data_IF_792940551321
#
_entry.id   IF_792940551321
#
_cell.length_a   1.000
_cell.length_b   1.000
_cell.length_c   1.000
_cell.angle_alpha   90.00
_cell.angle_beta   90.00
_cell.angle_gamma   90.00
#
_symmetry.space_group_name_H-M   'P 1'
#
loop_
_entity.id
_entity.type
_entity.pdbx_description
1 polymer ?
#
# COMPACT_ATOMS: atom_id res chain seq x y z
N UNK A 1 -23.84 -3.04 60.27
CA UNK A 1 -22.75 -2.26 59.73
C UNK A 1 -21.83 -2.58 58.58
N UNK A 2 -22.15 -3.46 57.86
CA UNK A 2 -21.71 -4.24 56.85
C UNK A 2 -22.31 -3.29 55.08
N UNK A 3 -23.01 -2.98 55.39
CA UNK A 3 -24.02 -2.26 53.81
C UNK A 3 -23.27 -1.17 53.55
N UNK A 4 -22.90 -0.07 54.52
CA UNK A 4 -22.45 1.00 54.88
C UNK A 4 -20.72 0.63 53.85
N UNK A 5 -20.29 0.21 53.96
CA UNK A 5 -18.77 -0.07 53.68
C UNK A 5 -18.34 -0.39 52.37
N UNK A 6 -19.76 -0.88 51.90
CA UNK A 6 -19.83 -1.66 50.11
C UNK A 6 -20.39 -0.65 49.56
N UNK A 7 -21.06 0.36 49.83
CA UNK A 7 -21.53 1.73 48.87
C UNK A 7 -20.12 2.38 48.93
N UNK A 8 -19.30 2.98 50.14
CA UNK A 8 -18.24 3.40 50.25
C UNK A 8 -17.02 3.34 48.93
N UNK A 9 -16.85 1.73 49.31
CA UNK A 9 -15.59 1.20 48.14
C UNK A 9 -15.96 1.20 47.12
N UNK A 10 -17.03 1.06 46.52
CA UNK A 10 -17.45 1.70 44.91
C UNK A 10 -17.69 3.01 44.32
N UNK A 11 -17.16 4.03 45.53
CA UNK A 11 -17.69 5.13 44.86
C UNK A 11 -16.33 5.44 44.96
N UNK A 12 -15.06 5.20 45.41
CA UNK A 12 -13.59 5.07 45.81
C UNK A 12 -13.16 4.36 44.19
N UNK A 13 -13.64 3.59 43.90
CA UNK A 13 -13.45 2.53 42.43
C UNK A 13 -14.11 3.58 41.39
N UNK A 14 -14.81 4.32 41.10
CA UNK A 14 -15.55 4.87 40.52
C UNK A 14 -14.67 6.23 40.17
N UNK A 15 -14.25 6.69 41.35
CA UNK A 15 -13.76 8.24 41.29
C UNK A 15 -12.37 7.88 40.59
N UNK A 16 -11.45 7.01 41.13
CA UNK A 16 -10.14 6.46 40.89
C UNK A 16 -10.60 6.47 39.20
N UNK A 17 -11.07 6.03 38.69
CA UNK A 17 -11.05 5.37 36.93
C UNK A 17 -11.28 6.83 36.37
N UNK A 18 -12.13 7.87 36.90
CA UNK A 18 -12.20 9.29 36.25
C UNK A 18 -10.92 9.80 36.06
N UNK A 19 -10.32 10.01 36.79
CA UNK A 19 -9.20 10.53 36.87
C UNK A 19 -7.76 9.65 35.98
N UNK A 20 -8.25 9.28 35.35
CA UNK A 20 -6.73 8.76 34.08
C UNK A 20 -7.38 9.06 32.61
N UNK A 21 -8.53 10.26 32.28
CA UNK A 21 -8.22 10.18 30.80
C UNK A 21 -8.08 12.02 31.10
N UNK A 22 -6.71 12.63 31.00
CA UNK A 22 -7.01 13.93 30.95
C UNK A 22 -5.65 14.24 29.61
N UNK A 23 -5.20 13.02 28.58
CA UNK A 23 -4.75 13.08 28.18
C UNK A 23 -4.66 13.63 26.79
N UNK A 24 -4.67 15.13 26.41
CA UNK A 24 -4.87 15.80 25.64
C UNK A 24 -4.35 14.59 24.40
N UNK A 25 -5.27 14.88 23.16
CA UNK A 25 -4.57 14.36 22.23
C UNK A 25 -3.54 14.54 21.23
N UNK A 26 -2.41 13.94 21.29
CA UNK A 26 -1.19 14.55 20.75
C UNK A 26 -1.24 15.01 19.90
N UNK A 27 -0.43 16.50 19.48
CA UNK A 27 -0.91 17.50 18.23
C UNK A 27 -0.41 16.62 17.07
N UNK A 28 -1.77 16.78 15.76
CA UNK A 28 -1.37 16.38 15.01
C UNK A 28 0.25 17.00 13.81
N UNK A 29 1.42 15.57 13.73
CA UNK A 29 2.11 15.44 12.68
C UNK A 29 0.91 14.47 11.46
N UNK A 30 1.06 15.96 10.58
CA UNK A 30 0.62 15.43 9.29
C UNK A 30 0.99 13.78 8.58
N UNK A 31 0.83 12.77 9.60
CA UNK A 31 1.19 11.81 8.92
C UNK A 31 0.04 10.69 8.86
N UNK A 32 -0.58 10.25 7.35
CA UNK A 32 -1.60 9.17 7.02
C UNK A 32 -1.23 8.01 7.67
N UNK A 33 -1.85 7.55 8.89
CA UNK A 33 -1.19 7.21 9.65
C UNK A 33 -2.20 5.76 9.39
N UNK A 34 -2.33 5.25 8.21
CA UNK A 34 -3.12 4.22 7.72
C UNK A 34 -2.17 3.05 6.70
N UNK A 35 -0.99 4.32 5.93
CA UNK A 35 -0.45 3.39 5.43
C UNK A 35 1.05 2.64 5.36
N UNK A 36 1.37 1.33 5.23
CA UNK A 36 2.49 0.33 5.32
C UNK A 36 3.12 0.54 4.24
N UNK A 37 3.95 2.19 4.27
CA UNK A 37 4.88 1.85 3.33
C UNK A 37 6.75 0.82 3.23
N UNK A 38 6.79 0.64 4.86
CA UNK A 38 7.41 -0.61 5.10
C UNK A 38 7.26 -2.24 4.84
N UNK A 39 6.11 -2.27 4.37
CA UNK A 39 5.62 -3.15 4.01
C UNK A 39 6.09 -3.94 3.19
N UNK A 40 5.83 -5.40 2.92
CA UNK A 40 6.68 -6.86 2.23
C UNK A 40 6.11 -7.41 2.05
N UNK A 41 6.47 -8.32 0.95
CA UNK A 41 5.89 -10.16 0.74
C UNK A 41 6.76 -10.63 1.90
N UNK A 42 5.92 -11.68 2.34
CA UNK A 42 6.78 -12.62 3.50
C UNK A 42 6.80 -13.62 2.81
N UNK A 43 8.15 -14.29 3.05
CA UNK A 43 8.83 -15.02 2.23
C UNK A 43 8.74 -16.45 3.15
N UNK A 44 8.70 -16.16 4.51
CA UNK A 44 8.19 -17.48 4.87
C UNK A 44 6.40 -17.81 5.04
N UNK A 45 5.30 -17.22 4.56
CA UNK A 45 4.20 -17.11 4.22
C UNK A 45 3.93 -16.55 3.10
N UNK A 46 4.63 -17.69 2.13
CA UNK A 46 4.17 -17.57 0.93
C UNK A 46 3.91 -19.24 0.46
N UNK A 47 3.36 -19.39 -0.70
CA UNK A 47 3.64 -20.99 -1.71
C UNK A 47 4.72 -21.09 -2.18
N UNK A 48 5.48 -22.17 -1.91
CA UNK A 48 6.99 -22.77 -2.56
C UNK A 48 7.37 -22.35 -3.97
N UNK A 49 6.21 -21.92 -4.82
CA UNK A 49 6.75 -22.40 -6.06
C UNK A 49 6.11 -20.43 -6.34
N UNK A 50 6.51 -19.47 -5.74
CA UNK A 50 6.65 -18.25 -5.42
C UNK A 50 8.01 -17.46 -5.35
N UNK A 51 8.23 -16.76 -6.04
CA UNK A 51 10.14 -16.11 -5.59
C UNK A 51 9.39 -15.12 -5.88
N UNK A 52 10.04 -14.75 -4.36
CA UNK A 52 9.90 -12.79 -4.28
C UNK A 52 11.47 -12.75 -4.82
N UNK A 53 11.34 -11.31 -4.86
CA UNK A 53 12.45 -10.30 -5.27
C UNK A 53 12.45 -8.95 -5.07
N UNK A 54 13.56 -7.86 -5.53
CA UNK A 54 13.34 -6.65 -4.87
C UNK A 54 12.63 -5.65 -6.47
N UNK A 55 12.33 -4.66 -6.57
CA UNK A 55 11.96 -4.17 -7.81
C UNK A 55 13.23 -4.13 -8.81
N UNK A 56 13.39 -4.12 -9.78
CA UNK A 56 14.53 -3.88 -10.76
C UNK A 56 14.48 -2.51 -10.87
N UNK A 57 15.58 -2.10 -10.66
CA UNK A 57 15.80 -0.44 -10.94
C UNK A 57 16.40 -0.60 -12.29
N UNK A 58 15.55 0.50 -13.12
CA UNK A 58 16.39 0.10 -14.10
C UNK A 58 17.95 0.87 -14.49
N UNK A 59 19.08 0.69 -14.75
CA UNK A 59 20.03 1.48 -14.83
C UNK A 59 19.62 2.64 -15.30
N UNK A 60 20.45 3.79 -14.40
CA UNK A 60 20.59 5.46 -14.30
C UNK A 60 20.96 5.69 -16.02
N UNK A 61 21.57 4.95 -16.72
CA UNK A 61 22.65 5.31 -17.78
C UNK A 61 22.18 6.02 -19.04
N UNK A 62 20.96 5.33 -18.99
CA UNK A 62 20.15 6.18 -20.05
C UNK A 62 19.58 7.76 -20.58
N UNK A 63 19.79 8.45 -19.37
CA UNK A 63 19.64 9.63 -19.06
C UNK A 63 20.94 10.70 -19.41
N UNK A 64 22.28 10.20 -18.82
CA UNK A 64 23.56 10.84 -19.14
C UNK A 64 23.54 11.30 -20.04
N UNK A 65 23.27 10.46 -21.47
CA UNK A 65 23.78 10.71 -22.75
C UNK A 65 23.00 11.75 -23.45
N UNK A 66 21.93 12.32 -22.89
CA UNK A 66 20.98 13.00 -23.58
C UNK A 66 20.98 14.36 -22.77
N UNK A 67 21.93 14.55 -21.52
CA UNK A 67 21.81 16.04 -20.45
C UNK A 67 22.87 16.51 -21.13
N UNK A 68 23.67 15.93 -22.02
CA UNK A 68 25.70 16.21 -22.51
C UNK A 68 25.21 17.04 -23.39
N UNK A 69 23.83 17.07 -24.07
CA UNK A 69 23.80 18.03 -25.15
C UNK A 69 23.17 19.38 -25.48
N UNK A 70 22.85 19.29 -24.57
CA UNK A 70 21.83 20.69 -24.00
C UNK A 70 22.39 21.86 -23.45
N UNK A 71 23.83 21.67 -23.17
CA UNK A 71 24.64 22.85 -22.06
C UNK A 71 25.50 23.80 -23.14
N UNK A 72 25.88 23.22 -24.59
CA UNK A 72 26.82 24.07 -25.49
C UNK A 72 26.51 24.68 -26.56
N UNK A 73 25.19 25.10 -26.51
CA UNK A 73 24.08 26.17 -27.17
C UNK A 73 24.00 28.05 -26.86
N UNK A 74 24.04 27.71 -25.68
CA UNK A 74 23.88 29.48 -25.11
C UNK A 74 24.48 29.95 -24.49
N UNK A 75 25.93 29.47 -24.55
CA UNK A 75 27.24 30.69 -23.82
C UNK A 75 27.91 31.37 -25.18
N UNK A 76 27.25 31.77 -25.80
CA UNK A 76 28.12 32.62 -27.34
C UNK A 76 27.67 34.32 -27.36
N UNK A 77 27.12 34.26 -26.05
CA UNK A 77 26.15 35.89 -26.50
C UNK A 77 26.04 36.63 -25.33
N UNK A 78 27.28 36.99 -23.92
CA UNK A 78 27.01 38.21 -23.13
C UNK A 78 27.86 38.12 -22.30
N UNK A 79 29.44 38.53 -23.23
CA UNK A 79 30.37 39.28 -22.10
C UNK A 79 30.72 40.52 -23.34
N UNK A 80 30.05 41.81 -23.19
CA UNK A 80 30.91 43.29 -23.44
C UNK A 80 29.83 43.55 -22.12
N UNK A 81 30.86 44.32 -20.91
CA UNK A 81 31.43 45.26 -20.62
C UNK A 81 31.62 45.15 -19.09
N UNK A 82 33.01 44.90 -19.04
CA UNK A 82 33.87 45.42 -17.69
C UNK A 82 33.52 46.82 -16.99
N UNK A 83 34.09 46.53 -15.88
CA UNK A 83 34.57 47.87 -14.55
C UNK A 83 33.07 48.78 -14.27
N UNK A 84 32.99 48.18 -13.08
CA UNK A 84 33.16 49.52 -11.81
C UNK A 84 33.25 48.94 -10.68
N UNK A 85 33.90 49.30 -10.05
CA UNK A 85 33.74 49.83 -8.29
C UNK A 85 33.61 48.43 -7.36
N UNK A 86 34.39 47.56 -7.20
CA UNK A 86 35.16 46.93 -5.85
C UNK A 86 34.56 48.34 -4.58
N UNK A 87 34.59 47.40 -3.74
CA UNK A 87 34.49 47.96 -2.04
C UNK A 87 32.73 48.10 -1.52
N UNK A 88 32.17 47.02 -1.68
CA UNK A 88 30.89 46.90 -0.45
C UNK A 88 30.11 45.52 -0.74
N UNK A 89 31.04 44.34 -0.19
CA UNK A 89 29.87 43.42 0.68
C UNK A 89 30.70 42.65 1.80
N UNK A 90 30.92 43.02 2.13
CA UNK A 90 31.18 42.45 4.09
C UNK A 90 29.80 41.96 4.83
N UNK A 91 30.04 40.87 5.09
CA UNK A 91 28.35 40.03 5.40
C UNK A 91 27.57 39.63 4.58
N UNK A 92 27.58 37.97 4.66
CA UNK A 92 26.94 37.17 4.28
C UNK A 92 26.84 35.57 3.63
N UNK A 93 27.89 35.01 4.26
CA UNK A 93 27.82 33.28 4.21
C UNK A 93 29.26 32.94 4.09
N UNK A 94 29.54 32.02 5.42
CA UNK A 94 29.93 31.03 5.07
C UNK A 94 30.48 30.24 6.62
N UNK A 95 29.01 30.35 6.97
CA UNK A 95 28.60 29.50 8.44
C UNK A 95 27.64 28.52 7.59
N UNK A 96 27.71 27.35 6.83
CA UNK A 96 27.26 26.52 5.90
C UNK A 96 27.73 25.27 5.05
N UNK A 97 29.48 25.67 5.79
CA UNK A 97 30.58 24.55 5.12
C UNK A 97 30.71 23.59 6.51
N UNK A 98 30.16 23.13 7.46
CA UNK A 98 30.54 22.60 8.89
C UNK A 98 29.56 21.84 9.16
N UNK A 99 28.13 21.97 8.46
CA UNK A 99 27.48 21.05 9.31
C UNK A 99 26.61 20.00 8.06
N UNK A 100 27.18 19.95 6.80
CA UNK A 100 26.68 19.33 6.06
C UNK A 100 27.71 17.88 5.74
N UNK A 101 28.27 17.12 6.91
CA UNK A 101 29.34 16.31 6.89
C UNK A 101 28.69 15.50 8.10
N UNK A 102 27.59 15.04 7.94
CA UNK A 102 26.73 13.99 9.23
C UNK A 102 25.44 14.16 9.10
N UNK A 103 25.17 13.35 7.99
CA UNK A 103 23.81 12.79 7.76
C UNK A 103 24.23 11.54 6.47
N UNK A 104 24.37 10.65 6.63
CA UNK A 104 24.48 9.14 5.96
C UNK A 104 24.75 8.55 7.03
N UNK A 105 24.50 7.68 7.60
CA UNK A 105 23.55 6.77 8.24
C UNK A 105 22.88 6.58 7.22
N UNK A 106 23.53 5.72 6.43
CA UNK A 106 22.36 4.51 5.87
C UNK A 106 22.15 3.47 6.79
N UNK A 107 20.64 3.61 7.37
CA UNK A 107 20.47 2.40 7.74
C UNK A 107 20.31 1.12 6.59
N UNK A 108 21.07 0.57 6.60
CA UNK A 108 20.93 -0.77 5.62
C UNK A 108 19.67 -1.71 6.03
N UNK A 109 18.61 -1.32 5.51
CA UNK A 109 17.37 -1.80 5.62
C UNK A 109 17.63 -3.02 4.75
N UNK A 110 17.10 -4.24 4.81
CA UNK A 110 17.29 -4.96 4.04
C UNK A 110 16.48 -4.44 3.34
N UNK A 111 16.60 -5.04 1.36
CA UNK A 111 15.72 -4.54 0.62
C UNK A 111 14.37 -5.10 -0.04
N UNK A 112 13.33 -4.46 0.06
CA UNK A 112 12.15 -4.69 0.34
C UNK A 112 11.83 -5.77 -0.71
N UNK A 113 10.67 -6.78 -0.23
CA UNK A 113 10.43 -7.87 -1.46
C UNK A 113 9.44 -7.60 -2.05
N UNK A 114 9.13 -6.82 -3.05
CA UNK A 114 8.10 -6.16 -3.64
C UNK A 114 7.41 -7.16 -4.78
N UNK A 115 8.53 -7.52 -5.53
CA UNK A 115 7.86 -8.94 -6.92
C UNK A 115 7.52 -9.81 -6.49
N UNK A 116 6.50 -9.98 -6.64
CA UNK A 116 6.05 -11.39 -6.69
C UNK A 116 6.18 -12.41 -8.43
N UNK A 117 6.71 -13.81 -8.29
CA UNK A 117 6.56 -14.38 -9.43
C UNK A 117 6.74 -15.51 -9.39
N UNK A 118 5.32 -16.58 -9.86
CA UNK A 118 5.49 -17.63 -10.32
C UNK A 118 6.02 -18.53 -11.61
N UNK A 119 7.38 -19.30 -10.66
CA UNK A 119 7.81 -19.84 -11.01
C UNK A 119 7.80 -21.81 -11.62
N UNK A 120 6.98 -21.98 -10.73
CA UNK A 120 6.34 -23.36 -10.69
C UNK A 120 6.20 -23.87 -11.73
N UNK A 121 5.63 -24.86 -12.26
CA UNK A 121 5.22 -25.90 -13.55
C UNK A 121 4.25 -26.05 -13.57
N UNK A 122 2.87 -25.97 -12.69
CA UNK A 122 1.14 -26.02 -12.57
C UNK A 122 0.83 -25.15 -13.45
N UNK A 123 -0.39 -25.31 -13.62
CA UNK A 123 -1.74 -24.48 -14.21
C UNK A 123 -2.54 -24.10 -13.58
N UNK A 124 -3.29 -23.50 -13.50
CA UNK A 124 -4.71 -23.18 -12.58
C UNK A 124 -4.05 -23.35 -10.96
N UNK A 125 -2.86 -23.59 -10.50
CA UNK A 125 -2.64 -23.45 -9.28
C UNK A 125 -2.58 -22.82 -8.14
N UNK A 126 -3.72 -22.38 -7.41
CA UNK A 126 -3.55 -21.04 -6.56
C UNK A 126 -2.58 -21.51 -5.74
N UNK A 127 -1.08 -20.04 -6.30
CA UNK A 127 -0.32 -19.76 -4.92
C UNK A 127 0.01 -18.50 -4.80
N UNK A 128 -0.38 -18.74 -3.31
CA UNK A 128 -0.60 -17.22 -2.55
C UNK A 128 0.68 -16.81 -1.69
N UNK A 129 0.96 -15.92 -1.60
CA UNK A 129 1.44 -14.75 -0.75
C UNK A 129 0.95 -13.80 -0.09
N UNK A 130 1.52 -14.04 1.34
CA UNK A 130 0.97 -12.56 2.35
C UNK A 130 1.77 -11.77 2.53
N UNK A 131 1.49 -10.44 2.97
CA UNK A 131 2.42 -9.56 3.65
C UNK A 131 2.98 -9.61 4.36
N UNK A 132 3.89 -8.89 5.27
CA UNK A 132 4.74 -9.48 6.26
C UNK A 132 3.79 -8.62 7.94
N UNK A 133 2.88 -7.37 7.49
CA UNK A 133 2.46 -6.96 8.30
C UNK A 133 0.55 -6.66 7.78
N UNK A 134 0.20 -6.58 8.99
CA UNK A 134 -1.44 -6.57 8.36
C UNK A 134 -2.06 -5.58 7.98
N UNK A 135 -3.01 -5.41 8.48
CA UNK A 135 -3.42 -3.46 8.09
C UNK A 135 -3.97 -2.80 9.54
N UNK A 136 -3.86 -1.79 9.26
CA UNK A 136 -4.24 -0.79 10.23
C UNK A 136 -5.53 -0.82 10.26
N UNK A 137 -6.30 -0.55 11.64
CA UNK A 137 -7.99 -1.06 12.42
C UNK A 137 -8.41 -0.01 11.92
N UNK A 138 -7.85 1.52 11.51
CA UNK A 138 -8.18 2.79 12.00
C UNK A 138 -7.35 3.39 10.42
N UNK A 139 -8.45 4.88 9.78
CA UNK A 139 -8.06 5.68 9.06
C UNK A 139 -7.96 4.83 7.36
N UNK A 140 -7.17 5.29 6.86
CA UNK A 140 -7.36 4.58 5.17
C UNK A 140 -5.66 3.46 4.85
N UNK A 141 -6.25 2.32 4.91
CA UNK A 141 -5.76 1.56 4.13
C UNK A 141 -5.11 1.35 2.38
N UNK A 142 -4.17 1.24 1.85
CA UNK A 142 -4.32 1.32 0.93
C UNK A 142 -3.34 0.74 0.38
N UNK A 143 -3.09 -0.39 -0.56
CA UNK A 143 -1.80 -0.97 -1.70
C UNK A 143 -2.83 -0.84 -3.04
N UNK A 144 -0.99 -0.97 -3.87
CA UNK A 144 -1.09 -0.63 -5.18
C UNK A 144 0.04 -2.22 -5.72
N UNK A 145 -0.74 -2.86 -6.94
CA UNK A 145 -0.28 -3.97 -7.52
C UNK A 145 -0.08 -3.74 -9.16
N UNK A 146 0.78 -3.85 -9.59
CA UNK A 146 1.20 -3.40 -11.07
C UNK A 146 1.33 -5.03 -11.71
N UNK A 147 0.91 -5.30 -12.96
CA UNK A 147 0.89 -6.48 -13.49
C UNK A 147 2.21 -6.26 -14.31
N UNK A 148 3.49 -6.73 -14.02
CA UNK A 148 4.08 -6.98 -15.00
C UNK A 148 4.22 -7.78 -16.10
N UNK A 149 3.14 -9.20 -16.06
CA UNK A 149 3.14 -10.23 -17.15
C UNK A 149 1.68 -10.97 -16.17
N UNK A 150 0.59 -11.05 -16.60
CA UNK A 150 -0.46 -12.28 -16.43
C UNK A 150 -0.61 -13.00 -16.65
N UNK A 151 -0.12 -13.30 -18.26
CA UNK A 151 0.31 -14.77 -18.88
C UNK A 151 -1.52 -15.20 -18.94
N UNK A 152 -1.29 -16.67 -18.97
CA UNK A 152 -2.80 -17.61 -18.93
C UNK A 152 -3.33 -17.27 -17.37
N UNK A 153 -4.22 -18.29 -17.27
CA UNK A 153 -4.74 -17.98 -15.93
C UNK A 153 -5.17 -17.00 -15.08
N UNK A 154 -5.49 -16.75 -13.39
CA UNK A 154 -5.82 -15.85 -12.89
C UNK A 154 -4.64 -15.02 -11.83
N UNK A 155 -5.23 -13.95 -11.82
CA UNK A 155 -4.53 -13.18 -10.64
C UNK A 155 -5.38 -12.81 -9.38
N UNK A 156 -4.92 -12.52 -8.48
CA UNK A 156 -6.35 -12.05 -7.45
C UNK A 156 -5.64 -11.44 -6.69
N UNK A 157 -5.96 -9.95 -6.50
CA UNK A 157 -5.24 -8.90 -5.44
C UNK A 157 -6.64 -8.91 -4.73
N UNK A 158 -5.61 -8.77 -3.18
CA UNK A 158 -7.34 -8.57 -2.08
C UNK A 158 -6.09 -8.87 -0.64
N UNK A 159 -7.31 -8.75 0.02
CA UNK A 159 -7.47 -9.45 1.35
C UNK A 159 -7.66 -10.50 2.19
N UNK A 160 -6.61 -11.20 3.06
CA UNK A 160 -7.08 -12.26 3.79
C UNK A 160 -6.55 -12.28 5.34
N UNK A 161 -7.24 -13.17 5.92
CA UNK A 161 -6.90 -13.84 7.49
C UNK A 161 -5.82 -14.55 7.09
N UNK A 162 -5.31 -14.35 8.53
CA UNK A 162 -4.21 -15.71 8.20
C UNK A 162 -4.25 -17.31 8.56
N UNK A 163 -5.99 -17.70 8.77
CA UNK A 163 -6.43 -18.50 8.54
C UNK A 163 -5.87 -19.40 7.21
N UNK A 164 -6.19 -18.42 5.76
CA UNK A 164 -5.99 -19.05 4.75
C UNK A 164 -4.97 -19.86 4.21
N UNK A 165 -5.08 -21.05 3.59
CA UNK A 165 -3.77 -21.58 3.58
C UNK A 165 -3.08 -20.93 2.90
N UNK A 166 -1.77 -21.03 1.94
CA UNK A 166 -1.24 -20.48 0.61
C UNK A 166 -0.93 -21.47 -0.32
N UNK A 167 -1.61 -22.18 -0.54
CA UNK A 167 -2.03 -22.79 -1.51
C UNK A 167 -3.89 -22.98 -1.81
N UNK A 168 -4.07 -22.04 -1.58
CA UNK A 168 -5.27 -21.42 -1.32
C UNK A 168 -5.87 -20.23 -2.08
N UNK A 169 -6.72 -19.67 -3.19
CA UNK A 169 -6.24 -18.44 -3.65
C UNK A 169 -7.59 -17.62 -2.80
N UNK A 170 -6.86 -16.06 -2.36
CA UNK A 170 -7.25 -14.70 -1.92
C UNK A 170 -8.94 -14.42 -2.67
N UNK A 171 -10.13 -14.31 -2.45
CA UNK A 171 -11.41 -14.02 -2.64
C UNK A 171 -12.29 -15.38 -2.63
N UNK A 172 -11.80 -16.82 -3.42
CA UNK A 172 -12.46 -18.20 -2.99
C UNK A 172 -12.47 -18.01 -1.39
N UNK A 173 -11.30 -18.55 -0.57
CA UNK A 173 -10.85 -19.28 0.43
C UNK A 173 -11.89 -18.38 1.30
N UNK A 174 -12.47 -18.72 2.06
CA UNK A 174 -13.35 -18.46 3.42
C UNK A 174 -12.67 -16.75 4.49
N UNK A 175 -13.20 -16.03 5.15
CA UNK A 175 -12.59 -15.17 5.31
C UNK A 175 -11.44 -14.18 4.13
N UNK A 176 -11.81 -14.04 3.36
CA UNK A 176 -10.94 -13.73 1.96
C UNK A 176 -11.84 -12.07 0.85
N UNK A 177 -10.80 -11.45 0.83
CA UNK A 177 -11.63 -10.47 -0.02
C UNK A 177 -10.69 -10.00 -1.34
N UNK A 178 -11.01 -10.35 -2.66
CA UNK A 178 -10.03 -9.82 -3.77
C UNK A 178 -10.91 -9.17 -4.97
N UNK A 179 -10.40 -8.93 -5.96
CA UNK A 179 -10.31 -8.70 -7.40
C UNK A 179 -9.65 -9.59 -7.98
N UNK A 180 -10.16 -9.80 -8.98
CA UNK A 180 -9.17 -10.79 -9.83
C UNK A 180 -9.41 -10.60 -11.58
N UNK A 181 -8.42 -10.90 -12.09
CA UNK A 181 -8.06 -10.66 -13.73
C UNK A 181 -9.20 -10.73 -14.20
N UNK A 182 -10.39 -11.42 -14.16
CA UNK A 182 -11.31 -11.98 -14.91
C UNK A 182 -11.90 -10.62 -14.38
N UNK A 183 -12.31 -9.36 -14.06
CA UNK A 183 -13.51 -8.66 -13.72
C UNK A 183 -14.21 -8.84 -12.54
N UNK A 184 -13.77 -10.02 -11.23
CA UNK A 184 -14.66 -10.75 -10.38
C UNK A 184 -14.20 -9.73 -9.30
N UNK A 185 -15.63 -9.51 -8.67
CA UNK A 185 -14.85 -8.95 -7.02
C UNK A 185 -15.32 -9.94 -6.14
N UNK A 186 -14.44 -10.30 -5.23
CA UNK A 186 -15.08 -12.01 -4.69
C UNK A 186 -15.35 -11.42 -3.09
N UNK A 187 -16.14 -12.13 -2.16
CA UNK A 187 -15.91 -12.38 -0.84
C UNK A 187 -16.85 -11.47 -0.08
N UNK A 188 -17.79 -10.61 -1.11
CA UNK A 188 -18.29 -9.28 -0.92
C UNK A 188 -19.59 -9.82 -0.73
N UNK A 189 -20.87 -10.10 0.13
CA UNK A 189 -22.03 -10.10 0.05
C UNK A 189 -22.17 -8.94 0.18
N UNK A 190 -23.36 -8.65 -1.24
CA UNK A 190 -23.67 -7.47 -1.58
C UNK A 190 -25.57 -8.42 -1.93
N UNK A 191 -26.45 -7.61 -2.26
CA UNK A 191 -28.07 -8.12 -2.74
C UNK A 191 -27.62 -7.62 -4.20
N UNK A 192 -28.07 -9.31 -4.54
CA UNK A 192 -28.08 -9.42 -5.91
C UNK A 192 -26.72 -9.75 -6.50
N UNK A 193 -25.57 -9.72 -5.68
CA UNK A 193 -24.46 -10.85 -6.02
C UNK A 193 -24.88 -12.22 -6.26
N UNK A 194 -23.74 -13.24 -6.99
CA UNK A 194 -23.72 -14.35 -7.37
C UNK A 194 -22.89 -14.74 -5.83
N UNK A 195 -23.25 -16.51 -5.93
CA UNK A 195 -22.74 -17.56 -5.38
C UNK A 195 -22.37 -18.39 -6.33
N UNK A 196 -20.92 -18.84 -5.71
CA UNK A 196 -20.32 -20.05 -6.36
C UNK A 196 -19.14 -20.68 -4.85
N UNK A 197 -19.53 -21.93 -5.07
CA UNK A 197 -18.83 -22.71 -3.44
C UNK A 197 -18.87 -22.13 -2.51
N UNK A 198 -20.14 -21.54 -1.91
CA UNK A 198 -20.65 -20.90 -0.95
C UNK A 198 -19.92 -19.23 -0.80
N UNK A 199 -19.20 -18.73 -1.84
CA UNK A 199 -18.97 -17.35 -1.74
C UNK A 199 -19.67 -16.53 -2.54
N UNK A 200 -19.76 -15.55 -2.09
CA UNK A 200 -20.27 -14.59 -3.15
C UNK A 200 -19.34 -13.36 -4.04
N UNK A 201 -19.68 -13.13 -5.59
CA UNK A 201 -18.99 -12.44 -6.66
C UNK A 201 -19.74 -11.47 -7.02
N UNK A 202 -19.01 -10.83 -7.09
CA UNK A 202 -20.04 -9.27 -8.03
C UNK A 202 -19.08 -9.61 -9.49
N UNK A 203 -19.96 -9.35 -10.47
CA UNK A 203 -19.17 -9.32 -12.18
C UNK A 203 -19.82 -7.90 -13.02
N UNK A 204 -21.09 -7.60 -12.68
CA UNK A 204 -21.88 -6.58 -13.51
C UNK A 204 -20.75 -5.28 -13.10
N UNK A 205 -20.14 -4.61 -14.36
CA UNK A 205 -19.77 -3.40 -14.53
C UNK A 205 -18.12 -3.33 -13.91
N UNK A 206 -17.56 -4.44 -13.30
CA UNK A 206 -16.07 -4.84 -13.04
C UNK A 206 -15.64 -5.10 -14.40
N UNK A 207 -14.71 -3.87 -14.38
CA UNK A 207 -13.63 -4.46 -15.78
C UNK A 207 -12.64 -5.09 -15.38
N UNK A 208 -12.24 -6.15 -16.18
CA UNK A 208 -10.97 -6.96 -16.02
C UNK A 208 -9.74 -6.11 -16.40
N UNK A 209 -8.62 -7.05 -15.67
CA UNK A 209 -6.79 -6.61 -16.12
C UNK A 209 -6.24 -7.44 -16.40
N UNK A 210 -4.88 -6.87 -17.26
CA UNK A 210 -4.54 -7.29 -17.70
C UNK A 210 -2.62 -6.29 -17.69
N UNK A 211 -1.62 -7.55 -18.43
CA UNK A 211 -0.40 -6.59 -18.41
C UNK A 211 -0.28 -5.36 -18.54
N UNK A 212 0.85 -4.69 -18.05
CA UNK A 212 0.68 -3.57 -17.49
C UNK A 212 -0.45 -2.46 -17.01
N UNK A 213 -1.41 -2.98 -16.42
CA UNK A 213 -2.50 -2.42 -15.71
C UNK A 213 -1.85 -2.32 -14.08
N UNK A 214 -2.21 -1.15 -13.50
CA UNK A 214 -1.85 -1.29 -11.52
C UNK A 214 -3.37 -1.17 -11.35
N UNK A 215 -3.57 -2.19 -10.01
CA UNK A 215 -4.59 -2.83 -9.44
C UNK A 215 -4.35 -2.26 -8.33
N UNK A 216 -5.52 -1.49 -7.62
CA UNK A 216 -5.19 -1.20 -6.33
C UNK A 216 -6.45 -1.71 -5.20
N UNK A 217 -6.64 -2.30 -4.47
CA UNK A 217 -7.29 -2.94 -2.76
C UNK A 217 -6.75 -1.57 -1.75
N UNK A 218 -8.22 -1.17 -1.37
CA UNK A 218 -8.33 -0.84 0.13
C UNK A 218 -9.59 -0.58 0.75
N UNK A 219 -8.95 -0.18 2.07
CA UNK A 219 -10.27 0.03 2.95
C UNK A 219 -10.03 1.30 3.65
N UNK A 220 -11.12 1.87 3.78
CA UNK A 220 -11.77 3.20 4.65
C UNK A 220 -12.45 2.55 5.70
N UNK A 221 -11.45 2.75 7.15
CA UNK A 221 -12.14 2.11 8.23
C UNK A 221 -12.99 3.13 8.97
N UNK A 222 -12.85 4.54 8.45
CA UNK A 222 -13.68 5.65 9.20
C UNK A 222 -15.49 5.65 8.27
N UNK A 223 -15.20 5.06 7.63
CA UNK A 223 -16.82 4.65 6.71
C UNK A 223 -17.13 2.86 6.79
N UNK A 224 -16.03 2.36 7.66
CA UNK A 224 -16.10 0.43 6.88
C UNK A 224 -16.56 0.27 5.73
N UNK A 225 -15.61 0.63 4.52
CA UNK A 225 -15.86 0.23 3.11
C UNK A 225 -14.47 -0.43 2.77
N UNK A 226 -14.72 -1.42 1.95
CA UNK A 226 -13.63 -1.75 0.81
C UNK A 226 -13.75 -0.92 -0.31
N UNK A 227 -12.50 -0.55 -1.14
CA UNK A 227 -12.83 -0.13 -2.55
C UNK A 227 -11.78 -1.05 -3.35
N UNK A 228 -11.66 -1.11 -4.83
CA UNK A 228 -11.03 -1.50 -5.75
C UNK A 228 -10.32 -0.26 -6.44
N UNK A 229 -9.52 -0.21 -7.14
CA UNK A 229 -9.08 0.85 -8.10
C UNK A 229 -8.63 0.32 -9.29
N UNK A 230 -8.25 0.64 -10.77
CA UNK A 230 -7.94 -0.25 -12.02
C UNK A 230 -7.36 1.25 -12.32
N UNK A 231 -5.51 1.35 -12.46
CA UNK A 231 -5.00 2.78 -13.04
C UNK A 231 -5.42 3.65 -12.63
N UNK A 232 -5.74 4.07 -11.71
CA UNK A 232 -5.85 5.66 -11.12
C UNK A 232 -7.57 5.80 -10.62
N UNK A 233 -8.10 4.62 -11.36
CA UNK A 233 -9.66 4.83 -11.10
C UNK A 233 -10.50 4.32 -10.31
N UNK A 234 -11.54 4.49 -9.64
CA UNK A 234 -12.09 3.49 -9.16
C UNK A 234 -13.32 2.40 -9.70
N UNK A 235 -13.14 1.41 -9.60
CA UNK A 235 -14.00 -0.12 -10.10
C UNK A 235 -15.10 0.25 -8.98
N UNK A 236 -15.11 0.11 -8.37
CA UNK A 236 -15.53 -0.35 -6.57
C UNK A 236 -15.90 0.53 -5.84
N UNK A 237 -16.69 0.65 -5.05
CA UNK A 237 -16.48 1.28 -3.33
C UNK A 237 -18.16 0.85 -2.47
N UNK A 238 -18.20 1.18 -1.52
CA UNK A 238 -18.89 1.04 -0.87
C UNK A 238 -18.82 -0.50 -0.07
N UNK A 239 -18.28 -1.56 -0.29
CA UNK A 239 -17.87 -2.62 -0.18
C UNK A 239 -17.93 -3.12 1.59
N UNK A 240 -19.05 -3.79 2.24
CA UNK A 240 -18.46 -3.87 4.02
C UNK A 240 -17.56 -4.61 4.22
N UNK A 241 -16.95 -4.16 5.18
CA UNK A 241 -15.88 -4.70 5.94
C UNK A 241 -16.19 -5.24 7.31
N UNK A 242 -15.72 -6.79 7.03
CA UNK A 242 -15.75 -6.82 8.78
C UNK A 242 -15.05 -7.30 9.41
N UNK A 243 -15.15 -5.89 10.63
CA UNK A 243 -14.25 -4.90 11.12
C UNK A 243 -13.61 -6.10 12.54
N UNK A 244 -13.63 -7.44 12.27
CA UNK A 244 -13.84 -8.27 13.55
C UNK A 244 -12.27 -9.14 12.55
N UNK A 245 -11.77 -9.06 11.31
CA UNK A 245 -11.08 -9.94 10.98
C UNK A 245 -10.06 -9.24 10.34
N UNK A 246 -8.67 -10.03 11.13
CA UNK A 246 -7.31 -9.54 11.54
C UNK A 246 -6.83 -9.69 10.14
N UNK A 247 -6.82 -8.61 8.97
CA UNK A 247 -6.48 -9.17 7.15
C UNK A 247 -5.16 -8.34 7.23
N UNK A 248 -4.78 -9.56 6.22
CA UNK A 248 -3.41 -8.93 5.24
C UNK A 248 -3.49 -8.91 3.90
N UNK A 249 -2.69 -7.85 3.26
CA UNK A 249 -2.50 -7.86 2.02
C UNK A 249 -2.10 -9.07 1.73
N UNK A 250 -2.49 -9.86 0.86
CA UNK A 250 -2.31 -11.24 0.16
C UNK A 250 -3.06 -11.06 -1.63
N UNK A 251 -2.17 -11.92 -2.54
CA UNK A 251 -1.95 -12.07 -3.95
C UNK A 251 -2.05 -13.46 -4.46
N UNK A 252 -2.65 -13.82 -5.33
CA UNK A 252 -2.99 -14.96 -5.90
C UNK A 252 -2.39 -15.29 -7.18
N UNK A 253 -1.40 -15.60 -7.63
CA UNK A 253 -0.70 -16.28 -8.81
C UNK A 253 -1.45 -18.03 -9.51
N UNK A 254 -1.89 -18.03 -10.56
CA UNK A 254 -1.98 -19.48 -11.00
C UNK A 254 -1.05 -20.34 -11.47
N UNK A 255 -0.37 -19.51 -12.33
CA UNK A 255 0.44 -19.92 -13.87
C UNK A 255 1.86 -19.19 -13.98
N UNK A 256 2.82 -20.39 -14.26
CA UNK A 256 3.86 -19.73 -14.63
C UNK A 256 4.16 -19.09 -15.64
N UNK A 257 5.29 -18.01 -15.09
CA UNK A 257 5.47 -16.70 -15.70
C UNK A 257 4.73 -15.76 -15.49
N UNK A 258 4.17 -15.64 -14.42
CA UNK A 258 3.18 -14.62 -13.87
C UNK A 258 4.17 -13.82 -12.86
N UNK A 259 4.18 -12.62 -13.40
CA UNK A 259 5.22 -11.58 -12.18
C UNK A 259 4.16 -10.81 -12.24
N UNK A 260 4.18 -9.80 -10.87
CA UNK A 260 3.56 -8.50 -10.54
C UNK A 260 4.47 -7.91 -9.42
N UNK A 261 4.16 -6.63 -9.05
CA UNK A 261 4.98 -5.42 -8.19
C UNK A 261 3.70 -4.94 -7.52
N UNK A 262 4.21 -4.86 -6.09
CA UNK A 262 3.43 -4.49 -5.10
C UNK A 262 4.25 -3.02 -5.08
N UNK A 263 3.10 -2.16 -4.66
CA UNK A 263 3.54 -0.91 -3.48
C UNK A 263 2.64 -0.58 -3.06
N UNK A 264 2.90 -0.73 -1.54
CA UNK A 264 2.75 -0.05 -0.14
C UNK A 264 2.27 1.03 0.24
N UNK A 265 3.30 2.36 -0.59
CA UNK A 265 2.93 2.93 -0.77
C UNK A 265 4.46 3.95 -0.35
N UNK A 266 4.18 5.21 -0.16
CA UNK A 266 3.26 6.20 -0.45
C UNK A 266 2.51 6.76 -1.65
N UNK A 267 3.68 6.55 -2.75
CA UNK A 267 3.29 7.16 -3.95
C UNK A 267 2.64 6.02 -4.99
N UNK A 268 1.18 6.07 -4.94
CA UNK A 268 0.02 5.71 -5.49
C UNK A 268 0.06 6.41 -6.95
N UNK A 269 -0.23 5.36 -8.09
CA UNK A 269 -1.53 6.12 -9.20
C UNK A 269 -2.70 6.83 -9.16
N UNK A 270 -3.62 5.83 -8.25
CA UNK A 270 -4.58 6.64 -7.28
C UNK A 270 -4.28 7.46 -6.43
N UNK A 271 -5.17 8.36 -6.47
CA UNK A 271 -5.37 9.68 -5.78
C UNK A 271 -6.31 9.59 -4.32
N UNK A 272 -5.88 9.77 -3.04
CA UNK A 272 -6.73 8.69 -1.95
C UNK A 272 -7.83 9.88 -1.78
N UNK A 273 -7.68 11.32 -2.38
CA UNK A 273 -8.36 12.28 -2.19
C UNK A 273 -10.03 12.13 -2.67
N UNK A 274 -9.65 11.39 -3.86
CA UNK A 274 -11.00 11.28 -4.88
C UNK A 274 -11.70 10.17 -4.12
N UNK A 275 -11.76 9.25 -2.58
CA UNK A 275 -12.52 8.82 -2.20
C UNK A 275 -13.23 10.03 -1.39
N UNK A 276 -13.01 10.58 -0.77
CA UNK A 276 -13.50 11.94 -0.51
C UNK A 276 -14.87 12.67 -1.36
N UNK A 277 -14.53 12.79 -2.50
CA UNK A 277 -15.37 12.96 -3.58
C UNK A 277 -16.50 12.40 -3.77
N UNK A 278 -16.91 11.19 -3.63
CA UNK A 278 -17.42 9.84 -3.23
C UNK A 278 -18.76 10.22 -2.47
N UNK A 279 -18.43 10.91 -1.16
CA UNK A 279 -19.52 11.53 -0.08
C UNK A 279 -20.42 12.42 -0.31
N UNK A 280 -20.87 12.92 -1.52
CA UNK A 280 -21.29 14.29 -1.98
C UNK A 280 -22.46 13.66 -3.29
#
# INVERSE_FOLDING_TARGET
MGTVLYLAAICFVVAAIQLKTDASPPETSNENPGLTPDNQWNSSVRHWQLTLSEREQLPDDATDSKRKKLSDATDSKRKKLSDATDSKRKKLSDATDSKRKKLSDATHSEPKKLVVEYTGEGRNLECSVFAVRRIPTYGIFYYEVKIERKKGGKVFIGLATSQMEVNEAVGPAKNTYAYDSSGFILGHEVEGCFHSNNRPYITKGILPFKDGNVVGCGVDFENEQFFYTLNGEIVIAGLSVDASLLLLPCVSLTNKGQKIEANFGPDFLFKLEKLKNLKN
#
